data_IF_600561734733
#
_entry.id   IF_600561734733
#
_cell.length_a   1.000
_cell.length_b   1.000
_cell.length_c   1.000
_cell.angle_alpha   90.00
_cell.angle_beta   90.00
_cell.angle_gamma   90.00
#
_symmetry.space_group_name_H-M   'P 1'
#
loop_
_entity.id
_entity.type
_entity.pdbx_description
1 polymer ?
#
# COMPACT_ATOMS: atom_id res chain seq x y z
N UNK A 1 9.90 11.00 17.21
CA UNK A 1 8.50 11.53 17.19
C UNK A 1 8.42 12.69 16.60
N UNK A 2 8.43 13.12 15.16
CA UNK A 2 8.23 14.35 14.63
C UNK A 2 7.14 14.35 13.55
N UNK A 3 6.26 14.75 13.57
CA UNK A 3 5.32 15.41 12.72
C UNK A 3 4.68 14.71 11.79
N UNK A 4 3.84 13.85 11.79
CA UNK A 4 2.78 13.67 10.59
C UNK A 4 2.32 14.88 9.43
N UNK A 5 2.90 15.89 9.43
CA UNK A 5 2.45 17.14 8.92
C UNK A 5 3.58 16.72 7.70
N UNK A 6 3.21 16.18 6.34
CA UNK A 6 3.36 16.62 5.39
C UNK A 6 3.55 17.62 4.39
N UNK A 7 4.25 18.94 4.97
CA UNK A 7 3.85 20.25 4.49
C UNK A 7 3.81 20.23 3.12
N UNK A 8 2.77 20.16 2.27
CA UNK A 8 3.05 19.89 0.69
C UNK A 8 3.93 21.18 0.23
N UNK A 9 4.60 20.27 -0.44
CA UNK A 9 6.07 21.44 -1.57
C UNK A 9 5.25 21.71 -2.99
N UNK A 10 5.91 23.12 -3.23
CA UNK A 10 5.49 23.48 -4.01
C UNK A 10 6.82 23.22 -5.57
N UNK A 11 5.74 22.90 -6.51
CA UNK A 11 6.07 22.99 -7.85
C UNK A 11 7.01 24.12 -8.52
N UNK A 12 8.11 24.25 -9.07
CA UNK A 12 8.93 24.95 -9.20
C UNK A 12 9.30 25.20 -10.77
N UNK A 13 8.80 24.06 -11.43
CA UNK A 13 9.10 24.15 -12.49
C UNK A 13 8.12 23.85 -13.42
N UNK A 14 7.72 24.10 -14.76
CA UNK A 14 6.68 23.86 -15.28
C UNK A 14 7.03 22.10 -15.80
N UNK A 15 6.07 21.19 -15.83
CA UNK A 15 5.71 19.58 -16.58
C UNK A 15 4.74 19.94 -17.56
N UNK A 16 5.19 20.43 -18.50
CA UNK A 16 3.83 20.73 -19.55
C UNK A 16 3.42 19.71 -20.58
N UNK A 17 4.46 18.44 -20.30
CA UNK A 17 4.51 16.86 -20.93
C UNK A 17 4.76 15.87 -19.52
N UNK A 18 4.15 14.88 -19.77
CA UNK A 18 4.50 13.69 -19.01
C UNK A 18 6.58 13.48 -19.06
N UNK A 19 6.38 13.67 -18.09
CA UNK A 19 8.35 14.13 -17.84
C UNK A 19 8.43 12.87 -16.60
N UNK A 20 10.07 12.62 -16.72
CA UNK A 20 10.38 10.97 -15.39
C UNK A 20 10.53 12.34 -13.95
N UNK A 21 10.45 13.53 -14.38
CA UNK A 21 10.59 14.81 -13.34
C UNK A 21 9.81 15.19 -13.39
N UNK A 22 9.81 15.94 -11.62
CA UNK A 22 8.40 17.08 -11.55
C UNK A 22 9.98 17.72 -10.18
N UNK A 23 9.82 19.19 -10.40
CA UNK A 23 10.85 20.03 -9.44
C UNK A 23 9.63 21.01 -8.91
N UNK A 24 10.78 20.76 -7.40
CA UNK A 24 10.10 21.17 -6.55
C UNK A 24 10.85 22.57 -5.53
N UNK A 25 10.19 23.28 -4.31
CA UNK A 25 11.21 24.02 -3.82
C UNK A 25 11.74 23.07 -2.65
N UNK A 26 11.03 22.31 -2.31
CA UNK A 26 12.20 21.60 -1.46
C UNK A 26 12.18 19.80 -1.60
N UNK A 27 12.65 19.14 -0.70
CA UNK A 27 12.58 17.77 -1.08
C UNK A 27 11.76 16.73 -0.55
N UNK A 28 10.86 18.02 0.03
CA UNK A 28 9.56 17.33 0.69
C UNK A 28 9.86 16.22 1.96
N UNK A 29 10.84 15.50 2.42
CA UNK A 29 11.01 14.64 3.04
C UNK A 29 11.25 13.56 2.31
N UNK A 30 11.06 13.54 0.82
CA UNK A 30 11.00 12.21 0.19
C UNK A 30 12.24 11.50 0.58
N UNK A 31 12.02 10.10 0.21
CA UNK A 31 13.51 9.55 -0.30
C UNK A 31 12.80 8.59 -1.44
N UNK A 32 13.99 7.23 -2.08
CA UNK A 32 13.84 6.43 -3.10
C UNK A 32 12.69 5.42 -2.37
N UNK A 33 12.01 5.02 -3.06
CA UNK A 33 10.49 4.33 -2.80
C UNK A 33 9.82 4.62 -2.41
N UNK A 34 9.63 5.87 -1.86
CA UNK A 34 8.44 6.73 -1.26
C UNK A 34 7.52 7.23 -2.29
N UNK A 35 6.32 7.40 -2.00
CA UNK A 35 5.27 7.99 -2.32
C UNK A 35 4.96 9.15 -2.64
N UNK A 36 4.46 9.83 -2.87
CA UNK A 36 4.39 11.11 -3.16
C UNK A 36 3.08 11.57 -4.48
N UNK A 37 1.92 12.66 -3.99
CA UNK A 37 1.10 12.50 -4.58
C UNK A 37 1.18 14.27 -5.12
N UNK A 38 1.41 14.24 -7.09
CA UNK A 38 0.67 15.75 -7.30
C UNK A 38 -0.28 16.34 -7.40
N UNK A 39 -0.60 17.74 -7.28
CA UNK A 39 -1.73 17.98 -7.13
C UNK A 39 -1.73 19.64 -7.68
N UNK A 40 -3.10 19.49 -8.53
CA UNK A 40 -3.15 20.92 -9.03
C UNK A 40 -3.54 21.95 -7.91
N UNK A 41 -3.08 23.15 -8.24
CA UNK A 41 -3.52 24.34 -7.41
C UNK A 41 -5.04 24.75 -7.48
N UNK A 42 -6.01 24.26 -6.35
CA UNK A 42 -6.85 24.46 -6.16
C UNK A 42 -8.19 23.77 -6.60
N UNK A 43 -7.52 22.81 -7.32
CA UNK A 43 -8.32 21.27 -7.19
C UNK A 43 -9.03 20.82 -8.64
N UNK A 44 -8.65 21.65 -9.56
CA UNK A 44 -8.63 21.65 -11.01
C UNK A 44 -8.30 20.63 -11.86
N UNK A 45 -7.30 19.85 -11.23
CA UNK A 45 -6.34 18.90 -12.30
C UNK A 45 -6.69 17.78 -11.21
N UNK A 46 -6.90 16.64 -12.12
CA UNK A 46 -6.43 15.19 -11.42
C UNK A 46 -5.11 14.78 -10.90
N UNK A 47 -5.55 14.51 -9.83
CA UNK A 47 -3.84 13.95 -8.83
C UNK A 47 -3.45 13.37 -9.35
N UNK A 48 -2.03 12.88 -8.94
CA UNK A 48 -1.30 11.51 -9.95
C UNK A 48 -0.22 11.12 -8.53
N UNK A 49 -0.77 9.84 -8.30
CA UNK A 49 0.31 8.90 -7.47
C UNK A 49 1.28 8.74 -8.25
N UNK A 50 3.08 8.77 -7.53
CA UNK A 50 4.13 8.47 -8.19
C UNK A 50 4.93 8.24 -7.16
N UNK A 51 5.71 6.86 -7.22
CA UNK A 51 7.07 6.60 -6.48
C UNK A 51 8.26 6.88 -6.91
N UNK A 52 8.89 7.72 -5.77
CA UNK A 52 10.50 8.01 -6.05
C UNK A 52 11.26 7.05 -6.64
N UNK A 53 11.76 7.05 -7.74
CA UNK A 53 12.86 6.22 -8.29
C UNK A 53 14.29 6.23 -7.83
N UNK A 54 14.25 7.43 -6.65
CA UNK A 54 15.53 7.82 -6.43
C UNK A 54 15.84 8.65 -5.36
N UNK A 55 16.70 8.64 -4.82
CA UNK A 55 16.69 10.05 -3.51
C UNK A 55 16.32 11.63 -4.37
N UNK A 56 15.63 12.43 -3.63
CA UNK A 56 15.33 13.84 -4.65
C UNK A 56 16.87 14.65 -4.73
N UNK A 57 16.98 15.09 -5.63
CA UNK A 57 18.50 15.56 -6.42
C UNK A 57 18.40 17.00 -6.05
N UNK A 58 19.06 17.69 -5.58
CA UNK A 58 19.18 19.13 -5.57
C UNK A 58 19.65 19.80 -6.77
N UNK A 59 19.49 20.84 -7.66
CA UNK A 59 19.44 21.28 -8.63
C UNK A 59 19.79 22.92 -8.72
N UNK A 60 19.93 23.75 -10.01
CA UNK A 60 20.00 24.84 -9.52
C UNK A 60 18.62 25.43 -10.12
N UNK A 61 17.72 25.15 -10.10
CA UNK A 61 15.89 24.96 -10.33
C UNK A 61 15.13 25.02 -9.34
N UNK A 62 15.77 23.65 -7.99
CA UNK A 62 14.88 23.51 -6.77
C UNK A 62 15.41 22.19 -6.93
N UNK A 63 14.66 21.44 -6.19
CA UNK A 63 14.30 19.78 -6.24
C UNK A 63 13.79 18.34 -7.26
N UNK A 64 14.76 17.48 -8.09
CA UNK A 64 14.04 17.09 -8.65
C UNK A 64 14.09 15.66 -8.25
N UNK A 65 12.48 15.57 -8.11
CA UNK A 65 11.54 14.32 -7.79
C UNK A 65 11.95 13.29 -8.53
N UNK A 66 12.62 12.28 -9.14
CA UNK A 66 12.49 11.45 -10.39
C UNK A 66 11.63 10.56 -9.84
N UNK A 67 11.00 9.96 -10.49
CA UNK A 67 9.92 8.97 -10.89
C UNK A 67 9.85 8.06 -12.04
N UNK A 68 11.20 7.77 -12.60
CA UNK A 68 10.90 7.10 -13.81
C UNK A 68 10.33 6.00 -14.44
N UNK A 69 10.12 5.46 -15.27
CA UNK A 69 8.68 4.65 -16.05
C UNK A 69 9.01 3.16 -16.04
N UNK A 70 8.86 2.31 -15.57
CA UNK A 70 8.90 0.83 -15.64
C UNK A 70 9.29 0.16 -14.68
N UNK A 71 10.10 0.74 -13.82
CA UNK A 71 10.61 -0.26 -12.60
C UNK A 71 9.65 -0.01 -11.27
N UNK A 72 9.00 0.53 -11.49
CA UNK A 72 8.42 1.18 -10.03
C UNK A 72 6.54 0.84 -10.49
N UNK A 73 6.21 0.29 -9.14
CA UNK A 73 4.42 -0.19 -9.24
C UNK A 73 3.20 0.91 -9.60
N UNK A 74 3.72 2.25 -8.93
CA UNK A 74 3.15 2.75 -9.61
C UNK A 74 3.70 4.02 -10.64
N UNK A 75 5.03 3.74 -10.83
CA UNK A 75 5.48 4.14 -12.40
C UNK A 75 5.36 3.50 -13.27
N UNK A 76 3.96 3.36 -14.35
CA UNK A 76 4.10 2.27 -15.87
C UNK A 76 4.95 2.69 -16.52
N UNK A 77 5.32 1.67 -17.45
CA UNK A 77 6.02 1.57 -18.51
C UNK A 77 5.91 2.90 -19.75
N UNK A 78 4.68 3.53 -19.39
CA UNK A 78 4.15 4.27 -20.85
C UNK A 78 2.83 4.91 -20.11
N UNK A 79 2.78 5.78 -19.12
CA UNK A 79 1.72 6.91 -18.23
C UNK A 79 1.07 7.16 -19.21
N UNK A 80 1.08 7.69 -20.82
CA UNK A 80 -0.26 7.21 -21.51
C UNK A 80 -1.04 6.28 -21.83
N UNK A 81 -0.84 5.44 -21.15
CA UNK A 81 -1.15 4.06 -21.37
C UNK A 81 -2.40 3.93 -19.89
N UNK A 82 -2.25 5.11 -18.80
CA UNK A 82 -2.49 4.82 -17.72
C UNK A 82 -3.58 6.39 -17.71
N UNK A 83 -3.45 7.21 -18.61
CA UNK A 83 -4.25 8.39 -18.37
C UNK A 83 -4.68 8.34 -19.59
N UNK A 84 -6.10 8.53 -20.00
CA UNK A 84 -6.94 8.69 -20.95
C UNK A 84 -6.56 10.34 -21.32
N UNK A 85 -5.74 11.30 -20.45
CA UNK A 85 -5.35 13.03 -20.62
C UNK A 85 -4.23 12.75 -19.36
N UNK A 86 -2.84 12.76 -20.02
CA UNK A 86 -1.60 12.98 -18.83
C UNK A 86 -2.01 14.11 -18.35
N UNK A 87 -2.29 14.21 -16.95
CA UNK A 87 -2.22 15.72 -16.35
C UNK A 87 -1.08 16.48 -16.16
N UNK A 88 -0.62 17.55 -16.37
CA UNK A 88 0.54 18.73 -17.09
C UNK A 88 0.72 19.37 -15.34
N UNK A 89 1.40 19.47 -14.63
CA UNK A 89 2.08 20.20 -13.67
C UNK A 89 2.44 21.67 -13.71
N UNK A 90 2.11 22.54 -13.25
CA UNK A 90 2.76 23.98 -13.48
C UNK A 90 3.22 24.55 -12.30
N UNK A 91 3.64 25.80 -12.07
CA UNK A 91 4.26 26.53 -11.43
C UNK A 91 3.44 26.94 -10.21
N UNK A 92 2.96 26.65 -8.91
CA UNK A 92 2.61 26.93 -8.30
C UNK A 92 1.48 26.08 -7.65
N UNK A 93 1.59 24.42 -8.30
CA UNK A 93 1.06 23.16 -7.91
C UNK A 93 1.78 22.91 -6.89
N UNK A 94 1.42 21.89 -6.39
CA UNK A 94 1.93 21.00 -4.81
C UNK A 94 2.17 19.52 -5.36
N UNK A 95 3.00 19.48 -4.36
CA UNK A 95 3.47 17.71 -4.05
C UNK A 95 3.33 17.12 -2.72
N UNK A 96 2.51 16.34 -1.63
CA UNK A 96 2.52 16.24 -0.79
C UNK A 96 3.21 14.64 -0.88
N UNK A 97 4.41 14.51 -0.06
CA UNK A 97 4.73 13.45 0.49
C UNK A 97 3.55 12.31 1.52
N UNK A 98 3.76 11.27 0.81
CA UNK A 98 2.84 10.28 1.27
C UNK A 98 3.33 8.94 1.97
N UNK A 99 4.74 9.29 1.93
CA UNK A 99 5.50 8.32 2.52
C UNK A 99 5.64 6.82 1.96
N UNK A 100 5.71 5.86 2.57
CA UNK A 100 5.74 4.54 1.96
C UNK A 100 4.57 4.14 2.07
N UNK A 101 4.12 3.44 1.13
CA UNK A 101 2.55 2.32 1.68
C UNK A 101 3.35 1.30 1.96
N UNK A 102 2.94 0.67 3.27
CA UNK A 102 2.51 -0.73 3.81
C UNK A 102 2.17 -1.45 3.61
N UNK A 103 1.96 -2.35 2.54
CA UNK A 103 1.11 -3.16 2.01
C UNK A 103 1.66 -4.58 2.65
N UNK A 104 0.85 -5.05 3.97
CA UNK A 104 1.01 -5.82 4.42
C UNK A 104 0.20 -7.33 4.41
N UNK A 105 0.60 -8.50 3.96
CA UNK A 105 0.06 -9.53 3.79
C UNK A 105 0.03 -10.38 5.16
N UNK A 106 -0.31 -11.23 5.38
CA UNK A 106 -0.59 -12.04 7.31
C UNK A 106 -1.04 -13.27 6.32
N UNK A 107 -0.35 -14.19 7.07
CA UNK A 107 -0.51 -16.06 6.39
C UNK A 107 -0.30 -16.24 7.61
N UNK A 108 -0.78 -17.81 7.83
CA UNK A 108 -0.18 -19.23 8.79
C UNK A 108 0.98 -19.72 7.64
N UNK A 109 2.04 -19.73 7.98
CA UNK A 109 2.92 -20.50 7.38
C UNK A 109 3.94 -20.59 8.74
N UNK A 110 4.42 -22.31 8.75
CA UNK A 110 5.42 -22.94 9.36
C UNK A 110 5.51 -22.96 10.95
N UNK A 111 3.82 -22.56 11.09
CA UNK A 111 3.16 -23.07 12.56
C UNK A 111 3.07 -21.53 13.16
N UNK A 112 3.44 -20.32 12.36
CA UNK A 112 3.45 -19.28 12.99
C UNK A 112 2.96 -18.33 12.12
N UNK A 113 2.12 -17.46 12.51
CA UNK A 113 1.68 -15.94 11.87
C UNK A 113 3.12 -15.25 10.87
N UNK A 114 3.17 -15.26 10.01
CA UNK A 114 3.89 -14.22 9.41
C UNK A 114 3.41 -13.17 8.32
N UNK A 115 4.16 -12.35 8.26
CA UNK A 115 3.76 -11.03 7.49
C UNK A 115 4.70 -11.08 6.44
N UNK A 116 4.63 -10.51 4.88
CA UNK A 116 5.42 -10.22 4.15
C UNK A 116 4.52 -9.58 3.20
N UNK A 117 5.13 -7.86 2.71
CA UNK A 117 5.13 -6.40 1.72
C UNK A 117 4.92 -7.42 0.79
N UNK A 118 3.81 -7.75 0.33
CA UNK A 118 4.13 -8.12 -1.79
C UNK A 118 4.17 -7.50 -2.62
N UNK A 119 4.53 -5.95 -2.99
CA UNK A 119 4.68 -4.91 -3.10
C UNK A 119 6.64 -5.09 -3.42
N UNK A 120 7.20 -5.40 -2.14
CA UNK A 120 8.67 -6.20 -2.03
C UNK A 120 9.22 -7.40 -2.14
N UNK A 121 8.02 -8.41 -1.64
CA UNK A 121 8.72 -9.39 -2.29
C UNK A 121 7.22 -10.57 -2.98
N UNK A 122 7.90 -11.27 -3.84
CA UNK A 122 6.48 -11.70 -4.90
C UNK A 122 6.64 -13.29 -4.24
N UNK A 123 5.61 -13.72 -5.08
CA UNK A 123 4.86 -14.94 -4.68
C UNK A 123 5.98 -16.25 -5.48
N UNK A 124 6.12 -17.19 -5.12
CA UNK A 124 5.58 -17.95 -3.84
C UNK A 124 5.87 -17.37 -2.69
N UNK A 125 5.35 -17.56 -1.25
CA UNK A 125 5.86 -17.15 -0.06
C UNK A 125 5.62 -18.18 0.99
N UNK A 126 7.18 -18.42 1.53
CA UNK A 126 7.36 -19.56 2.63
C UNK A 126 7.95 -18.70 3.36
N UNK A 127 8.59 -19.74 4.24
CA UNK A 127 9.35 -19.70 6.01
C UNK A 127 10.76 -18.92 5.72
N UNK A 128 11.68 -18.85 4.69
CA UNK A 128 12.47 -18.03 4.45
C UNK A 128 12.44 -16.65 3.93
N UNK A 129 11.23 -16.08 3.37
CA UNK A 129 11.01 -15.06 2.42
C UNK A 129 9.82 -14.33 3.29
N UNK A 130 9.57 -14.60 4.60
CA UNK A 130 8.42 -13.91 5.29
C UNK A 130 8.82 -13.85 6.71
N UNK A 131 8.16 -12.58 7.29
CA UNK A 131 8.65 -11.89 8.65
C UNK A 131 7.88 -12.54 9.49
N UNK A 132 8.51 -13.52 10.61
CA UNK A 132 7.66 -14.28 11.69
C UNK A 132 7.68 -12.84 12.35
N UNK A 133 5.76 -13.18 13.05
CA UNK A 133 5.13 -12.26 13.93
C UNK A 133 4.95 -12.84 15.48
N UNK A 134 4.64 -13.96 15.47
CA UNK A 134 4.07 -15.15 16.96
C UNK A 134 3.78 -16.46 16.86
N UNK A 135 4.08 -17.23 17.12
CA UNK A 135 4.39 -19.04 16.84
C UNK A 135 2.69 -19.43 17.67
N UNK A 136 2.59 -20.20 16.96
CA UNK A 136 1.63 -21.04 17.72
C UNK A 136 0.26 -20.42 17.22
N UNK A 137 0.13 -19.73 15.84
CA UNK A 137 -1.07 -19.56 15.41
C UNK A 137 -1.33 -20.50 14.61
N UNK A 138 -2.26 -21.13 14.30
CA UNK A 138 -2.95 -22.09 13.51
C UNK A 138 -3.65 -22.31 12.57
N UNK A 139 -4.58 -21.05 12.60
CA UNK A 139 -5.35 -20.68 11.53
C UNK A 139 -5.55 -18.95 11.69
N UNK A 140 -5.97 -18.75 10.44
CA UNK A 140 -6.14 -17.21 10.33
C UNK A 140 -7.77 -17.26 9.13
N UNK A 141 -8.65 -16.40 9.69
CA UNK A 141 -9.56 -16.61 8.80
C UNK A 141 -10.11 -15.09 8.42
N UNK A 142 -10.49 -15.02 7.64
CA UNK A 142 -10.82 -13.31 7.42
C UNK A 142 -12.21 -13.56 6.62
N UNK A 143 -13.24 -11.96 6.72
CA UNK A 143 -14.63 -12.23 6.10
C UNK A 143 -14.53 -10.43 5.65
N UNK A 144 -14.67 -9.78 4.32
CA UNK A 144 -14.98 -8.95 4.12
C UNK A 144 -16.71 -8.44 3.89
N UNK A 145 -16.89 -7.18 4.59
CA UNK A 145 -17.90 -6.79 4.59
C UNK A 145 -18.03 -5.69 2.89
N UNK A 146 -18.85 -6.08 2.44
CA UNK A 146 -18.90 -5.26 1.24
C UNK A 146 -20.11 -4.51 1.02
N UNK A 147 -20.10 -3.51 0.63
CA UNK A 147 -21.18 -2.42 -0.11
C UNK A 147 -21.25 -2.60 -2.01
N UNK A 148 -22.83 -2.76 -1.60
CA UNK A 148 -23.14 -2.12 -3.75
C UNK A 148 -22.04 -0.76 -4.08
N UNK A 149 -21.86 -0.85 -5.31
CA UNK A 149 -21.21 0.55 -6.01
C UNK A 149 -21.83 1.67 -5.52
N UNK A 150 -21.34 2.72 -5.19
CA UNK A 150 -22.05 3.81 -4.42
C UNK A 150 -22.51 4.07 -3.46
N UNK A 151 -22.40 3.17 -2.57
CA UNK A 151 -22.87 2.88 -1.48
C UNK A 151 -21.61 2.36 -0.43
N UNK A 152 -22.34 2.78 1.11
CA UNK A 152 -21.45 2.85 2.17
C UNK A 152 -21.75 1.29 2.91
N UNK A 153 -22.89 1.45 3.12
CA UNK A 153 -24.09 0.57 3.40
C UNK A 153 -23.39 -1.06 3.04
N UNK A 154 -22.82 -2.04 4.37
CA UNK A 154 -22.32 -3.16 4.14
C UNK A 154 -23.92 -3.84 3.68
N UNK A 155 -23.70 -4.78 2.65
CA UNK A 155 -24.96 -5.36 1.82
C UNK A 155 -24.77 -6.65 2.12
N UNK A 156 -23.79 -7.31 2.18
CA UNK A 156 -23.37 -8.89 2.49
C UNK A 156 -21.84 -9.18 2.66
N UNK A 157 -21.57 -10.29 3.36
CA UNK A 157 -20.39 -10.67 4.12
C UNK A 157 -19.43 -11.76 3.21
N UNK A 158 -18.30 -11.26 2.87
CA UNK A 158 -17.68 -12.73 1.81
C UNK A 158 -16.63 -13.02 2.72
N UNK A 159 -16.65 -14.65 2.49
CA UNK A 159 -15.13 -15.35 3.19
C UNK A 159 -13.73 -15.07 2.66
N UNK A 160 -12.69 -14.34 2.38
CA UNK A 160 -11.70 -14.72 2.22
C UNK A 160 -10.87 -15.90 1.30
N UNK A 161 -11.75 -16.38 0.95
CA UNK A 161 -11.51 -18.08 0.21
C UNK A 161 -11.76 -17.87 -1.03
N UNK A 162 -11.09 -18.91 -2.36
CA UNK A 162 -11.60 -18.96 -3.81
C UNK A 162 -13.06 -19.80 -3.76
N UNK A 163 -13.59 -19.93 -2.83
CA UNK A 163 -15.51 -20.29 -2.95
C UNK A 163 -15.96 -19.55 -1.50
N UNK A 164 -16.52 -18.87 -2.16
CA UNK A 164 -17.60 -17.99 -1.16
C UNK A 164 -18.73 -17.86 -1.61
N UNK A 165 -19.77 -17.36 -0.94
CA UNK A 165 -21.03 -16.96 -1.19
C UNK A 165 -21.05 -15.93 -1.93
N UNK A 166 -20.03 -14.73 -2.66
CA UNK A 166 -20.19 -13.69 -2.72
C UNK A 166 -18.89 -14.14 -4.18
N UNK A 167 -18.52 -15.58 -4.28
CA UNK A 167 -17.65 -15.44 -5.44
C UNK A 167 -16.26 -15.74 -5.06
N UNK A 168 -15.24 -15.79 -6.03
CA UNK A 168 -13.82 -15.66 -5.00
C UNK A 168 -13.35 -14.55 -4.52
N UNK A 169 -12.73 -14.26 -3.08
CA UNK A 169 -12.73 -13.14 -2.63
C UNK A 169 -11.20 -13.75 -2.12
N UNK A 170 -10.73 -14.92 -2.70
CA UNK A 170 -9.33 -15.01 -2.04
C UNK A 170 -7.54 -14.26 -2.83
N UNK A 171 -8.37 -13.34 -3.54
CA UNK A 171 -7.47 -12.10 -4.24
C UNK A 171 -8.44 -11.35 -4.99
N UNK A 172 -9.04 -10.34 -3.79
CA UNK A 172 -10.02 -8.80 -4.82
C UNK A 172 -9.41 -8.12 -5.49
N UNK A 173 -10.23 -8.29 -6.92
CA UNK A 173 -9.10 -7.28 -7.65
C UNK A 173 -9.42 -5.79 -6.88
N UNK A 174 -8.86 -4.56 -8.05
CA UNK A 174 -8.88 -3.10 -7.26
C UNK A 174 -10.54 -2.49 -7.07
N UNK A 175 -11.53 -3.38 -8.51
CA UNK A 175 -13.06 -3.03 -8.54
C UNK A 175 -13.41 -3.52 -6.86
N UNK A 176 -13.01 -4.69 -6.25
CA UNK A 176 -13.52 -5.47 -5.48
C UNK A 176 -13.13 -4.93 -4.09
N UNK A 177 -11.73 -4.35 -4.05
CA UNK A 177 -11.22 -3.66 -3.00
C UNK A 177 -12.23 -2.58 -2.84
N UNK A 178 -12.43 -1.38 -3.68
CA UNK A 178 -13.23 -0.58 -3.21
C UNK A 178 -14.79 -0.40 -2.84
N UNK A 179 -15.25 -1.92 -2.99
CA UNK A 179 -16.22 -2.09 -2.32
C UNK A 179 -15.83 -2.58 -0.58
N UNK A 180 -15.21 -2.93 -0.13
CA UNK A 180 -14.61 -3.38 1.30
C UNK A 180 -14.97 -2.22 2.16
N UNK A 181 -15.65 -2.24 3.34
CA UNK A 181 -16.19 -1.78 4.12
C UNK A 181 -16.34 -1.61 5.31
N UNK A 182 -15.62 -2.99 5.64
CA UNK A 182 -15.24 -3.53 7.15
C UNK A 182 -14.54 -4.97 6.80
N UNK A 183 -14.03 -5.47 7.26
CA UNK A 183 -13.21 -6.67 8.08
C UNK A 183 -12.93 -7.07 8.87
N UNK A 184 -13.50 -8.81 9.15
CA UNK A 184 -13.74 -9.53 10.43
C UNK A 184 -12.60 -10.26 10.17
N UNK A 185 -11.60 -11.06 11.21
CA UNK A 185 -10.53 -11.30 11.53
C UNK A 185 -10.59 -12.59 12.82
N UNK A 186 -10.77 -13.71 12.63
CA UNK A 186 -10.54 -14.76 13.34
C UNK A 186 -9.39 -15.43 13.62
N UNK A 187 -8.52 -15.45 14.62
CA UNK A 187 -7.61 -16.24 14.64
C UNK A 187 -7.60 -16.90 15.58
N UNK A 188 -6.77 -18.23 15.41
CA UNK A 188 -7.33 -19.49 16.53
C UNK A 188 -5.44 -19.69 16.98
N UNK A 189 -5.25 -19.82 18.68
CA UNK A 189 -3.78 -19.74 18.73
C UNK A 189 -3.73 -21.46 19.48
N UNK A 190 -3.10 -21.84 19.44
CA UNK A 190 -2.07 -22.87 20.21
C UNK A 190 -1.85 -22.42 21.82
N UNK A 191 -2.02 -22.89 23.12
CA UNK A 191 -1.35 -23.02 24.04
C UNK A 191 -1.22 -24.37 24.43
N UNK A 192 0.73 -24.42 24.90
CA UNK A 192 1.10 -25.66 25.42
C UNK A 192 1.21 -25.41 27.04
N UNK A 193 -0.30 -26.14 27.57
CA UNK A 193 0.02 -26.39 29.14
C UNK A 193 0.84 -27.87 29.40
N UNK A 194 1.91 -27.87 30.11
CA UNK A 194 2.30 -28.97 30.93
C UNK A 194 1.31 -29.42 32.30
N UNK A 195 1.07 -30.56 31.86
CA UNK A 195 0.39 -31.44 32.99
C UNK A 195 1.43 -31.92 34.03
N UNK A 196 1.20 -31.54 34.85
CA UNK A 196 2.27 -31.73 35.91
C UNK A 196 1.22 -32.71 37.16
N UNK A 197 1.86 -34.27 36.67
CA UNK A 197 0.89 -35.37 37.02
C UNK A 197 2.08 -35.06 38.44
N UNK A 198 1.26 -34.16 39.69
CA UNK A 198 2.25 -34.68 41.10
C UNK A 198 1.33 -36.22 41.70
N UNK A 199 2.31 -37.10 41.55
CA UNK A 199 1.98 -38.40 42.60
C UNK A 199 2.13 -38.42 43.98
N UNK A 200 1.17 -38.18 44.92
CA UNK A 200 0.88 -38.10 46.73
C UNK A 200 1.50 -39.21 46.36
N UNK A 201 2.73 -39.95 46.59
CA UNK A 201 3.64 -41.60 47.11
C UNK A 201 2.93 -41.43 49.01
N UNK A 202 2.10 -42.32 49.55
CA UNK A 202 1.54 -42.59 51.07
C UNK A 202 2.96 -43.40 51.66
#
# INVERSE_FOLDING_TARGET
>A
DTDFAAVPVTIVKNMPNASSIVTTDSSGGLAQNQLFLAVGKGGGKICTLMQMSQPPQKTGNGWNLQHNSGQYLYNPSNPNNVFAVAPTYEIGDAVVNMGSLVHGRYQVLCDRLTEVNPTVTAAPHDCANTAPLVDQIVDLQAQYGIAAAGSTQISQWCNATTSSACGDWSNPGAADVSRIRAVRVAVVATTIVPIRNVIWGG
#
